data_IF_515901041701
#
_entry.id   IF_515901041701
#
_cell.length_a   1.000
_cell.length_b   1.000
_cell.length_c   1.000
_cell.angle_alpha   90.00
_cell.angle_beta   90.00
_cell.angle_gamma   90.00
#
_symmetry.space_group_name_H-M   'P 1'
#
loop_
_entity.id
_entity.type
_entity.pdbx_description
1 polymer ?
#
# COMPACT_ATOMS: atom_id res chain seq x y z
N UNK A 1 -13.16 4.37 -17.09
CA UNK A 1 -12.63 3.45 -16.33
C UNK A 1 -11.37 2.26 -16.24
N UNK A 2 -10.21 2.74 -16.86
CA UNK A 2 -9.86 1.67 -17.76
C UNK A 2 -8.13 1.36 -17.71
N UNK A 3 -7.42 2.16 -16.89
CA UNK A 3 -6.07 2.59 -16.61
C UNK A 3 -5.41 2.89 -15.69
N UNK A 4 -5.40 2.09 -14.64
CA UNK A 4 -4.88 1.88 -13.46
C UNK A 4 -5.16 0.71 -12.63
N UNK A 5 -4.67 -0.38 -13.22
CA UNK A 5 -4.44 -1.62 -12.92
C UNK A 5 -2.83 -1.98 -12.56
N UNK A 6 -2.77 -1.65 -11.51
CA UNK A 6 -1.04 -2.27 -10.75
C UNK A 6 -1.72 -3.49 -11.52
N UNK A 7 -0.86 -4.52 -12.11
CA UNK A 7 -0.91 -5.30 -13.21
C UNK A 7 -0.65 -6.82 -12.19
N UNK A 8 -1.92 -7.49 -12.04
CA UNK A 8 -1.81 -8.64 -10.70
C UNK A 8 -0.63 -9.02 -11.10
N UNK A 9 0.26 -9.31 -11.86
CA UNK A 9 1.70 -10.26 -11.65
C UNK A 9 3.13 -9.17 -10.91
N UNK A 10 2.31 -7.95 -10.74
CA UNK A 10 3.34 -7.18 -9.27
C UNK A 10 2.92 -8.09 -8.09
N UNK A 11 1.65 -7.97 -7.56
CA UNK A 11 1.37 -8.06 -6.83
C UNK A 11 1.16 -9.96 -6.40
N UNK A 12 1.39 -10.51 -7.43
CA UNK A 12 1.97 -11.71 -7.39
C UNK A 12 3.33 -12.09 -6.92
N UNK A 13 4.28 -11.34 -7.43
CA UNK A 13 5.52 -11.36 -7.72
C UNK A 13 5.91 -10.73 -6.03
N UNK A 14 5.34 -9.73 -5.33
CA UNK A 14 5.41 -9.04 -3.88
C UNK A 14 5.01 -10.35 -3.01
N UNK A 15 3.99 -10.95 -3.23
CA UNK A 15 3.37 -12.08 -2.29
C UNK A 15 4.43 -13.23 -2.16
N UNK A 16 4.87 -13.86 -3.10
CA UNK A 16 5.73 -14.97 -3.17
C UNK A 16 6.97 -14.28 -2.46
N UNK A 17 7.09 -12.91 -2.69
CA UNK A 17 8.68 -12.21 -1.79
C UNK A 17 8.35 -12.52 -0.30
N UNK A 18 7.27 -11.82 -0.30
CA UNK A 18 6.40 -11.13 1.04
C UNK A 18 6.81 -12.70 1.92
N UNK A 19 6.26 -13.80 1.34
CA UNK A 19 6.11 -14.67 2.08
C UNK A 19 7.44 -15.88 2.30
N UNK A 20 8.18 -15.61 1.50
CA UNK A 20 9.82 -16.17 1.75
C UNK A 20 10.67 -15.20 2.36
N UNK A 21 10.43 -13.69 2.57
CA UNK A 21 10.90 -12.79 4.02
C UNK A 21 10.33 -13.23 5.26
N UNK A 22 8.90 -13.37 5.31
CA UNK A 22 8.10 -13.57 6.02
C UNK A 22 8.90 -15.19 6.96
N UNK A 23 8.73 -16.15 6.09
CA UNK A 23 9.34 -17.57 6.86
C UNK A 23 11.08 -17.18 6.96
N UNK A 24 11.61 -16.39 6.48
CA UNK A 24 13.18 -15.99 6.98
C UNK A 24 13.29 -15.51 7.95
N UNK A 25 12.29 -14.65 8.44
CA UNK A 25 12.53 -13.90 9.75
C UNK A 25 11.57 -14.87 10.62
N UNK A 26 10.25 -15.72 10.28
CA UNK A 26 10.12 -16.62 11.55
C UNK A 26 9.15 -15.97 12.07
N UNK A 27 8.29 -15.19 11.73
CA UNK A 27 7.57 -14.43 12.12
C UNK A 27 6.01 -14.43 10.77
N UNK A 28 5.89 -15.58 10.37
CA UNK A 28 5.13 -16.19 9.61
C UNK A 28 3.62 -16.20 9.73
N UNK A 29 2.97 -16.98 11.24
CA UNK A 29 1.86 -16.98 11.62
C UNK A 29 1.48 -15.59 12.29
N UNK A 30 2.42 -14.91 12.67
CA UNK A 30 1.86 -13.06 13.42
C UNK A 30 1.20 -12.61 11.86
N UNK A 31 2.35 -12.32 11.34
CA UNK A 31 1.89 -11.78 9.62
C UNK A 31 0.54 -12.07 8.89
N UNK A 32 0.75 -13.45 8.58
CA UNK A 32 -0.77 -13.78 7.92
C UNK A 32 -2.02 -13.62 8.92
N UNK A 33 -1.58 -13.59 10.32
CA UNK A 33 -3.02 -12.92 10.41
C UNK A 33 -3.43 -11.59 10.48
N UNK A 34 -2.50 -10.82 10.32
CA UNK A 34 -2.29 -9.08 10.09
C UNK A 34 -2.77 -9.43 8.97
N UNK A 35 -2.26 -10.37 8.12
CA UNK A 35 -2.78 -10.33 6.23
C UNK A 35 -4.43 -10.01 5.94
N UNK A 36 -4.45 -11.14 6.70
CA UNK A 36 -6.17 -11.82 6.95
C UNK A 36 -7.00 -10.53 7.03
N UNK A 37 -6.49 -9.78 8.36
CA UNK A 37 -7.49 -9.04 9.52
C UNK A 37 -7.31 -7.63 8.13
N UNK A 38 -5.96 -7.05 7.48
CA UNK A 38 -5.86 -6.20 6.97
C UNK A 38 -6.66 -6.33 5.41
N UNK A 39 -6.77 -7.23 5.13
CA UNK A 39 -7.44 -7.65 4.08
C UNK A 39 -9.09 -7.59 3.74
N UNK A 40 -9.81 -8.22 4.97
CA UNK A 40 -11.01 -7.96 5.25
C UNK A 40 -11.22 -6.39 5.59
N UNK A 41 -10.59 -5.44 6.10
CA UNK A 41 -10.86 -4.18 6.73
C UNK A 41 -11.20 -3.23 5.37
N UNK A 42 -9.63 -3.59 4.54
CA UNK A 42 -9.52 -2.85 3.04
C UNK A 42 -10.68 -3.26 2.27
N UNK A 43 -10.89 -4.13 1.95
CA UNK A 43 -11.97 -4.94 1.70
C UNK A 43 -13.17 -4.08 1.36
N UNK A 44 -13.96 -4.31 2.67
CA UNK A 44 -15.05 -3.24 3.45
C UNK A 44 -14.71 -1.89 2.27
N UNK A 45 -13.50 -1.59 3.00
CA UNK A 45 -13.25 -0.30 2.38
C UNK A 45 -13.50 0.36 1.02
N UNK A 46 -12.85 -1.03 0.29
CA UNK A 46 -12.80 -0.77 -1.69
C UNK A 46 -14.51 -1.05 -1.79
N UNK A 47 -15.33 -2.04 -1.05
CA UNK A 47 -16.57 -2.21 -1.58
C UNK A 47 -17.73 -0.75 -0.94
N UNK A 48 -17.18 -0.26 -0.54
CA UNK A 48 -17.73 1.57 0.21
C UNK A 48 -17.41 3.04 -1.36
N UNK A 49 -16.24 2.07 -1.95
CA UNK A 49 -15.69 3.13 -3.36
C UNK A 49 -14.75 3.86 -2.47
N UNK A 50 -14.42 4.27 -1.33
CA UNK A 50 -13.16 5.07 -1.11
C UNK A 50 -12.03 4.92 -1.51
N UNK A 51 -11.46 3.34 -1.38
CA UNK A 51 -10.14 2.96 -2.75
C UNK A 51 -10.24 2.40 -4.06
N UNK A 52 -9.30 2.16 -4.57
CA UNK A 52 -8.96 1.47 -5.68
C UNK A 52 -8.90 0.00 -5.29
N UNK A 53 -9.69 -0.83 -6.03
CA UNK A 53 -8.97 -2.03 -5.51
C UNK A 53 -8.01 -2.71 -5.94
N UNK A 54 -6.78 -2.07 -6.68
CA UNK A 54 -5.56 -2.49 -7.01
C UNK A 54 -4.67 -1.94 -5.45
N UNK A 55 -4.80 -0.87 -4.96
CA UNK A 55 -4.35 -0.10 -4.22
C UNK A 55 -4.37 -0.78 -2.42
N UNK A 56 -5.62 -1.57 -2.24
CA UNK A 56 -5.94 -2.56 -1.24
C UNK A 56 -5.08 -3.65 -1.34
N UNK A 57 -5.48 -4.44 -2.94
CA UNK A 57 -3.71 -6.01 -2.86
C UNK A 57 -2.60 -5.65 -2.89
N UNK A 58 -2.25 -4.11 -3.18
CA UNK A 58 -0.71 -3.98 -3.05
C UNK A 58 -0.65 -3.83 -1.32
N UNK A 59 -1.15 -2.92 -0.71
CA UNK A 59 -0.98 -2.75 0.77
C UNK A 59 -1.28 -3.97 1.20
N UNK A 60 -2.26 -4.76 1.02
CA UNK A 60 -2.37 -6.07 1.63
C UNK A 60 -1.04 -6.88 1.65
N UNK A 61 -0.80 -7.18 0.44
CA UNK A 61 0.54 -7.72 0.30
C UNK A 61 2.04 -7.25 0.63
N UNK A 62 1.99 -6.41 1.03
CA UNK A 62 2.86 -5.45 2.11
C UNK A 62 3.04 -5.88 3.17
N UNK A 63 2.00 -6.19 3.63
CA UNK A 63 1.79 -6.51 5.23
C UNK A 63 2.57 -7.83 5.29
N UNK A 64 2.43 -8.56 4.45
CA UNK A 64 3.33 -10.00 4.79
C UNK A 64 4.78 -10.02 4.49
N UNK A 65 5.34 -8.85 3.77
CA UNK A 65 6.49 -9.04 3.80
C UNK A 65 7.31 -8.00 5.07
N UNK A 66 6.52 -7.00 5.92
CA UNK A 66 7.04 -5.83 6.59
C UNK A 66 6.83 -6.97 7.95
N UNK A 67 7.88 -6.93 9.22
CA UNK A 67 7.63 -7.61 10.65
C UNK A 67 6.76 -6.37 11.13
N UNK A 68 5.34 -7.62 11.62
CA UNK A 68 4.54 -6.49 12.50
C UNK A 68 4.61 -5.56 13.13
N UNK A 69 5.87 -5.44 14.17
CA UNK A 69 5.86 -4.32 15.00
C UNK A 69 6.21 -2.89 14.18
N UNK A 70 6.41 -2.89 12.73
CA UNK A 70 6.24 -1.98 11.82
C UNK A 70 5.21 -1.39 11.06
N UNK A 71 4.14 -2.29 10.96
CA UNK A 71 2.82 -2.35 10.26
C UNK A 71 1.88 -1.37 10.88
N UNK A 72 2.06 -0.99 12.40
CA UNK A 72 1.42 0.71 12.59
C UNK A 72 1.92 1.71 11.96
N UNK A 73 3.24 1.35 11.76
CA UNK A 73 3.82 2.82 10.99
C UNK A 73 3.87 2.32 9.77
N UNK A 74 3.52 1.40 9.11
CA UNK A 74 3.40 1.56 7.37
C UNK A 74 1.80 2.56 7.33
N UNK A 75 1.40 1.93 7.86
CA UNK A 75 -0.02 2.40 7.62
C UNK A 75 -0.69 4.27 8.34
N UNK A 76 0.51 4.53 9.05
CA UNK A 76 0.62 5.92 9.39
C UNK A 76 1.33 6.75 8.02
N UNK A 77 2.42 5.73 7.35
CA UNK A 77 3.20 6.23 6.81
C UNK A 77 2.42 6.72 4.85
N UNK A 78 1.87 5.77 4.82
CA UNK A 78 0.78 5.60 3.56
C UNK A 78 -0.22 6.73 3.66
N UNK A 79 -0.49 6.92 4.48
CA UNK A 79 -1.89 7.82 5.25
C UNK A 79 -1.26 9.20 4.72
N UNK A 80 0.31 9.64 5.75
CA UNK A 80 0.74 10.96 5.23
C UNK A 80 1.20 11.27 3.96
N UNK A 81 1.75 10.31 3.19
CA UNK A 81 2.00 10.78 1.89
C UNK A 81 0.81 10.48 1.04
N UNK A 82 -0.27 9.70 1.28
CA UNK A 82 -1.40 9.75 0.79
C UNK A 82 -2.10 10.88 0.65
N UNK A 83 -1.93 12.03 2.37
CA UNK A 83 -2.94 13.06 2.56
C UNK A 83 -1.69 14.35 1.56
N UNK A 84 0.09 14.05 1.74
CA UNK A 84 0.29 14.86 0.81
C UNK A 84 0.21 14.64 -0.52
N UNK A 85 0.21 13.80 -0.74
CA UNK A 85 -0.18 13.34 -2.61
C UNK A 85 -1.40 14.62 -2.82
N UNK A 86 -3.03 14.25 -1.97
CA UNK A 86 -3.66 14.77 -2.25
C UNK A 86 -3.65 16.72 -2.23
N UNK A 87 -3.06 17.17 -1.43
CA UNK A 87 -2.74 18.45 -0.99
C UNK A 87 -1.87 19.06 -2.38
N UNK A 88 -0.44 18.42 -3.34
CA UNK A 88 -0.05 18.54 -4.20
C UNK A 88 -0.77 18.75 -5.23
N UNK A 89 -1.99 17.60 -5.34
CA UNK A 89 -2.67 17.71 -6.88
C UNK A 89 -3.84 18.93 -6.39
N UNK A 90 -4.18 19.22 -5.09
CA UNK A 90 -5.00 20.78 -5.41
C UNK A 90 -4.79 21.99 -5.35
N UNK A 91 -3.19 21.63 -5.04
CA UNK A 91 -2.14 22.84 -4.88
C UNK A 91 -1.94 22.98 -6.66
N UNK A 92 -1.45 22.11 -7.06
CA UNK A 92 -1.32 21.96 -8.92
C UNK A 92 -2.79 22.22 -9.44
N UNK A 93 -3.86 21.93 -9.07
CA UNK A 93 -4.98 22.20 -9.83
C UNK A 93 -5.78 23.73 -9.54
N UNK A 94 -5.75 24.22 -8.21
CA UNK A 94 -5.46 25.93 -8.11
C UNK A 94 -4.77 26.78 -8.51
N UNK A 95 -3.51 26.12 -9.11
CA UNK A 95 -2.12 27.15 -9.61
C UNK A 95 -2.73 27.03 -11.00
N UNK A 96 -3.11 25.76 -11.63
CA UNK A 96 -2.88 25.66 -13.34
C UNK A 96 -4.19 25.45 -13.82
N UNK A 97 -5.74 25.78 -12.99
CA UNK A 97 -6.97 25.44 -13.64
C UNK A 97 -6.87 24.15 -14.54
N UNK A 98 -6.46 23.37 -14.42
CA UNK A 98 -5.93 21.29 -15.13
C UNK A 98 -6.83 20.78 -14.73
N UNK A 99 -7.88 20.67 -15.57
CA UNK A 99 -9.28 19.57 -14.99
C UNK A 99 -8.82 18.17 -15.32
N UNK A 100 -7.66 17.60 -14.54
CA UNK A 100 -6.91 16.47 -13.76
C UNK A 100 -7.48 15.82 -12.77
N UNK A 101 -7.69 16.17 -12.15
CA UNK A 101 -8.80 15.43 -11.10
C UNK A 101 -9.95 14.38 -11.36
N UNK A 102 -10.19 14.48 -12.25
CA UNK A 102 -11.37 13.38 -13.04
C UNK A 102 -10.51 12.70 -13.27
N UNK A 103 -9.07 11.87 -13.10
CA UNK A 103 -8.50 10.94 -13.30
C UNK A 103 -8.16 10.44 -12.23
N UNK A 104 -8.96 10.74 -10.97
CA UNK A 104 -7.96 9.74 -9.83
C UNK A 104 -7.16 10.17 -9.06
N UNK A 105 -6.32 10.01 -8.02
CA UNK A 105 -5.12 10.31 -7.25
C UNK A 105 -4.23 8.83 -7.36
N UNK A 106 -3.33 9.03 -7.72
CA UNK A 106 -2.26 7.98 -8.16
C UNK A 106 -2.06 7.07 -6.93
N UNK A 107 -2.41 6.73 -5.81
CA UNK A 107 -2.03 6.22 -5.09
C UNK A 107 -1.15 5.31 -4.77
N UNK A 108 -0.10 4.61 -6.00
CA UNK A 108 0.64 3.85 -6.01
C UNK A 108 2.14 4.07 -5.95
N UNK A 109 2.07 5.74 -5.76
CA UNK A 109 3.42 6.46 -5.56
C UNK A 109 4.29 6.18 -4.22
N UNK A 110 2.97 6.84 -3.23
CA UNK A 110 2.90 6.89 -2.31
C UNK A 110 2.99 5.32 -1.48
N UNK A 111 2.59 4.37 -1.82
CA UNK A 111 2.24 3.19 -1.14
C UNK A 111 3.66 2.40 -1.67
N UNK A 112 4.52 2.65 -2.74
CA UNK A 112 5.71 2.08 -3.46
C UNK A 112 6.57 2.48 -2.42
N UNK A 113 7.09 3.94 -2.20
CA UNK A 113 8.00 4.68 -1.50
C UNK A 113 7.79 3.68 -0.02
N UNK A 114 6.10 4.42 1.07
CA UNK A 114 6.02 3.51 1.98
C UNK A 114 6.87 2.24 2.16
N UNK A 115 6.33 0.87 1.54
CA UNK A 115 6.59 -0.31 1.21
C UNK A 115 8.25 -0.52 1.30
N UNK A 116 8.68 0.68 0.40
CA UNK A 116 10.39 -0.17 0.23
C UNK A 116 10.89 0.76 1.21
N UNK A 117 10.75 1.74 1.86
CA UNK A 117 11.35 2.30 2.86
C UNK A 117 11.21 1.08 4.53
N UNK A 118 10.16 0.64 4.44
CA UNK A 118 10.01 -0.14 5.62
C UNK A 118 10.30 -1.37 5.54
N UNK A 119 10.59 -2.00 4.25
CA UNK A 119 10.32 -3.60 4.31
C UNK A 119 12.43 -3.01 4.77
N UNK A 120 13.09 -2.16 3.90
CA UNK A 120 14.63 -1.64 4.20
C UNK A 120 15.05 -1.58 5.89
N UNK A 121 13.83 -1.05 6.53
CA UNK A 121 14.05 -0.96 7.84
C UNK A 121 13.89 -2.10 8.46
N UNK A 122 12.79 -3.31 8.15
CA UNK A 122 12.37 -4.48 8.60
C UNK A 122 13.47 -5.25 8.43
N UNK A 123 14.16 -5.69 7.56
CA UNK A 123 15.73 -6.12 6.97
C UNK A 123 16.73 -5.83 7.96
N UNK A 124 17.16 -4.39 8.19
CA UNK A 124 18.07 -3.85 9.01
C UNK A 124 17.79 -4.48 10.75
N UNK A 125 16.47 -4.46 10.60
CA UNK A 125 15.94 -4.55 11.89
C UNK A 125 16.00 -6.30 12.34
N UNK A 126 16.59 -6.88 12.04
CA UNK A 126 16.38 -8.09 11.94
C UNK A 126 17.74 -8.87 12.08
#
# INVERSE_FOLDING_TARGET
MRYRIIPNIIIKIIFVLGTAISLYQGHFINSSLIFIFSFIVFFCFWYLGFIGGGDVKAICVFTLAIKPDFIAFYFILIGILGAMQVVIMIAYDCLFKKVQIKKGIPYGIPISISSFMLLIISLLAN
#
